data_IF_979911671528
#
_entry.id   IF_979911671528
#
_cell.length_a   1.000
_cell.length_b   1.000
_cell.length_c   1.000
_cell.angle_alpha   90.00
_cell.angle_beta   90.00
_cell.angle_gamma   90.00
#
_symmetry.space_group_name_H-M   'P 1'
#
loop_
_entity.id
_entity.type
_entity.pdbx_description
1 polymer ?
#
# COMPACT_ATOMS: atom_id res chain seq x y z
N UNK A 1 -9.08 15.00 19.79
CA UNK A 1 -8.14 14.30 19.89
C UNK A 1 -6.93 15.31 20.05
N UNK A 2 -5.74 15.18 20.42
CA UNK A 2 -4.93 15.71 20.30
C UNK A 2 -3.65 16.61 18.95
N UNK A 3 -4.05 15.76 18.00
CA UNK A 3 -3.80 16.55 16.52
C UNK A 3 -4.53 15.96 15.19
N UNK A 4 -5.60 15.15 15.41
CA UNK A 4 -6.11 14.53 13.85
C UNK A 4 -6.93 15.70 13.76
N UNK A 5 -7.79 16.25 14.67
CA UNK A 5 -8.93 17.04 14.35
C UNK A 5 -8.25 18.57 13.87
N UNK A 6 -6.92 18.65 14.21
CA UNK A 6 -5.90 20.13 13.52
C UNK A 6 -5.67 19.59 12.49
N UNK A 7 -5.02 18.57 11.48
CA UNK A 7 -4.40 18.24 10.24
C UNK A 7 -5.64 18.07 9.72
N UNK A 8 -5.96 19.24 8.40
CA UNK A 8 -7.20 19.90 7.29
C UNK A 8 -6.77 19.52 6.00
N UNK A 9 -5.16 19.16 6.10
CA UNK A 9 -4.03 18.79 4.76
C UNK A 9 -2.84 18.46 4.84
N UNK A 10 -1.88 17.74 4.49
CA UNK A 10 -0.84 17.29 4.82
C UNK A 10 0.22 18.27 5.24
N UNK A 11 -0.04 19.80 4.70
CA UNK A 11 1.00 20.25 5.19
C UNK A 11 1.36 20.83 6.68
N UNK A 12 -0.14 20.91 7.49
CA UNK A 12 -0.23 20.47 8.49
C UNK A 12 0.61 19.65 9.22
N UNK A 13 -0.08 17.95 8.93
CA UNK A 13 0.82 17.36 9.66
C UNK A 13 2.36 17.60 9.15
N UNK A 14 3.14 17.82 8.28
CA UNK A 14 4.25 18.11 8.06
C UNK A 14 4.71 19.39 9.23
N UNK A 15 3.92 19.97 10.11
CA UNK A 15 4.03 20.96 11.19
C UNK A 15 4.66 20.08 12.51
N UNK A 16 3.96 19.09 12.68
CA UNK A 16 4.40 18.23 13.77
C UNK A 16 5.64 17.10 13.71
N UNK A 17 6.59 17.40 14.64
CA UNK A 17 7.62 16.44 14.90
C UNK A 17 7.85 15.37 14.59
N UNK A 18 8.44 15.01 14.19
CA UNK A 18 8.85 13.38 13.83
C UNK A 18 8.63 12.40 14.98
N UNK A 19 9.16 12.83 15.85
CA UNK A 19 8.91 11.98 17.80
C UNK A 19 7.42 11.72 17.94
N UNK A 20 6.67 12.65 17.28
CA UNK A 20 5.35 12.78 17.39
C UNK A 20 4.31 12.14 16.94
N UNK A 21 4.70 11.80 15.56
CA UNK A 21 3.60 11.07 14.81
C UNK A 21 2.88 10.16 14.84
N UNK A 22 4.24 9.35 15.62
CA UNK A 22 3.63 7.66 16.45
C UNK A 22 2.39 8.23 16.94
N UNK A 23 1.80 9.10 17.76
CA UNK A 23 0.58 9.40 18.36
C UNK A 23 -0.35 9.87 16.82
N UNK A 24 -0.15 10.72 16.04
CA UNK A 24 -0.86 10.73 15.37
C UNK A 24 -1.27 9.40 14.65
N UNK A 25 -0.53 8.64 14.23
CA UNK A 25 -0.97 7.18 14.16
C UNK A 25 -1.91 6.25 14.59
N UNK A 26 -1.35 6.84 15.94
CA UNK A 26 -2.35 6.37 17.19
C UNK A 26 -3.82 7.12 17.09
N UNK A 27 -3.99 8.05 16.51
CA UNK A 27 -5.19 8.78 17.26
C UNK A 27 -5.97 8.37 15.80
N UNK A 28 -5.05 8.37 14.78
CA UNK A 28 -5.56 8.19 13.49
C UNK A 28 -6.03 6.30 13.24
N UNK A 29 -5.48 5.10 13.46
CA UNK A 29 -5.81 4.45 14.15
C UNK A 29 -7.14 4.16 14.27
N UNK A 30 -7.15 4.30 16.25
CA UNK A 30 -8.12 4.77 16.84
C UNK A 30 -9.39 5.48 15.91
N UNK A 31 -9.60 6.36 15.06
CA UNK A 31 -10.77 7.34 15.15
C UNK A 31 -11.33 6.01 13.50
N UNK A 32 -10.21 5.76 12.69
CA UNK A 32 -10.73 4.62 11.67
C UNK A 32 -11.42 3.19 11.91
N UNK A 33 -10.68 2.75 13.45
CA UNK A 33 -11.37 1.42 13.45
C UNK A 33 -13.25 1.79 14.40
N UNK A 34 -13.06 3.18 15.17
CA UNK A 34 -14.42 3.41 15.70
C UNK A 34 -15.11 3.73 14.54
N UNK A 35 -14.98 4.36 13.66
CA UNK A 35 -15.51 4.35 12.64
C UNK A 35 -16.27 3.47 11.68
N UNK A 36 -15.32 2.42 10.96
CA UNK A 36 -15.50 1.55 10.17
C UNK A 36 -16.42 0.42 10.82
N UNK A 37 -16.28 0.20 12.35
CA UNK A 37 -16.79 -0.55 12.95
C UNK A 37 -18.34 -0.05 13.27
N UNK A 38 -18.76 1.20 13.18
CA UNK A 38 -19.89 1.80 12.66
C UNK A 38 -20.88 1.42 11.50
N UNK A 39 -20.15 1.46 10.40
CA UNK A 39 -20.81 1.97 9.32
C UNK A 39 -20.35 0.93 8.42
N UNK A 40 -19.39 -0.05 8.22
CA UNK A 40 -18.98 -1.04 7.95
C UNK A 40 -18.26 -0.33 6.76
N UNK A 41 -17.09 -1.19 5.86
CA UNK A 41 -15.47 -0.55 5.17
C UNK A 41 -14.91 -1.85 5.02
N UNK A 42 -13.32 -1.17 4.69
CA UNK A 42 -12.32 -1.85 4.66
C UNK A 42 -11.57 -1.85 6.04
N UNK A 43 -11.61 -2.66 6.82
CA UNK A 43 -10.31 -2.34 8.16
C UNK A 43 -9.60 -2.78 8.35
N UNK A 44 -8.98 -4.18 8.05
CA UNK A 44 -7.43 -5.11 8.54
C UNK A 44 -6.58 -4.47 7.49
N UNK A 45 -6.93 -4.07 6.18
CA UNK A 45 -5.68 -3.31 5.03
C UNK A 45 -5.05 -1.80 5.74
N UNK A 46 -6.34 -1.14 6.38
CA UNK A 46 -6.35 0.34 6.40
C UNK A 46 -5.39 0.12 7.14
N UNK A 47 -5.93 -0.53 8.30
CA UNK A 47 -4.88 -0.46 9.79
C UNK A 47 -3.38 -1.15 9.15
N UNK A 48 -3.08 -1.39 8.30
CA UNK A 48 -1.95 -2.33 7.87
C UNK A 48 -0.55 -1.33 7.46
N UNK A 49 -1.62 0.25 7.01
CA UNK A 49 -1.22 1.25 6.42
C UNK A 49 -1.02 2.33 6.75
N UNK A 50 -1.55 2.55 7.67
CA UNK A 50 -1.22 3.88 9.01
C UNK A 50 0.05 4.03 8.56
N UNK A 51 0.79 4.04 9.42
CA UNK A 51 2.29 4.59 9.20
C UNK A 51 3.02 4.87 8.02
N UNK A 52 2.73 4.04 7.14
CA UNK A 52 3.50 4.23 5.97
C UNK A 52 2.64 5.46 5.06
N UNK A 53 1.02 5.36 5.09
CA UNK A 53 0.57 6.78 4.65
C UNK A 53 0.55 7.99 5.35
N UNK A 54 1.04 7.99 6.89
CA UNK A 54 1.35 9.08 7.24
C UNK A 54 2.94 9.26 7.05
N UNK A 55 4.02 8.84 6.67
CA UNK A 55 5.08 8.81 6.10
C UNK A 55 5.19 9.46 4.76
N UNK A 56 4.61 8.91 3.95
CA UNK A 56 4.12 9.39 2.76
C UNK A 56 3.60 10.76 2.38
N UNK A 57 2.68 11.15 3.14
CA UNK A 57 2.21 12.23 3.24
C UNK A 57 3.02 13.48 4.18
N UNK A 58 4.07 13.08 4.94
CA UNK A 58 4.84 14.02 5.59
C UNK A 58 6.07 13.72 4.68
N UNK A 59 6.83 13.41 3.54
CA UNK A 59 7.59 13.53 2.84
C UNK A 59 7.37 13.84 1.97
N UNK A 60 6.50 13.36 1.28
CA UNK A 60 6.15 14.30 -0.40
C UNK A 60 5.05 15.65 -0.46
N UNK A 61 5.22 16.19 -1.36
CA UNK A 61 4.23 17.45 -1.07
C UNK A 61 3.32 17.13 -2.12
N UNK A 62 1.86 16.38 -1.69
CA UNK A 62 0.91 16.58 -2.62
C UNK A 62 0.27 17.85 -2.22
N UNK A 63 -0.99 17.94 -3.22
CA UNK A 63 -1.20 17.62 -4.16
C UNK A 63 -0.35 17.62 -5.45
N UNK A 64 0.74 18.18 -5.26
CA UNK A 64 2.08 18.91 -5.73
C UNK A 64 2.80 17.19 -6.15
N UNK A 65 3.28 16.54 -5.76
CA UNK A 65 3.63 15.25 -5.82
C UNK A 65 2.31 14.13 -5.80
N UNK A 66 2.65 13.36 -6.95
CA UNK A 66 1.64 12.38 -7.32
C UNK A 66 1.61 11.07 -6.61
N UNK A 67 0.44 11.01 -6.01
CA UNK A 67 0.42 9.39 -4.72
C UNK A 67 -0.20 8.73 -5.47
N UNK A 68 -0.18 7.91 -6.22
CA UNK A 68 -1.07 6.61 -6.78
C UNK A 68 -1.41 5.37 -6.25
N UNK A 69 -2.24 5.01 -5.74
CA UNK A 69 -2.96 4.24 -5.00
C UNK A 69 -3.65 2.67 -5.73
N UNK A 70 -3.00 1.32 -5.70
CA UNK A 70 -3.15 0.41 -6.22
C UNK A 70 -4.51 0.16 -5.20
N UNK A 71 -5.29 -0.48 -6.38
CA UNK A 71 -7.01 -1.03 -5.23
C UNK A 71 -7.58 0.34 -4.75
N UNK A 72 -6.69 0.47 -3.88
CA UNK A 72 -7.65 1.90 -2.96
C UNK A 72 -8.35 1.34 -1.85
N UNK A 73 -8.45 0.48 -1.20
CA UNK A 73 -8.84 -0.14 -0.37
C UNK A 73 -8.01 -0.15 0.82
N UNK A 74 -7.00 0.29 1.26
CA UNK A 74 -6.55 0.67 2.02
C UNK A 74 -5.72 2.19 2.34
N UNK A 75 -6.62 2.89 1.52
CA UNK A 75 -6.12 4.39 1.98
C UNK A 75 -7.26 5.19 2.30
N UNK A 76 -7.77 4.54 3.67
CA UNK A 76 -8.73 5.43 4.09
C UNK A 76 -8.11 6.52 5.46
N UNK A 77 -7.04 6.05 5.85
CA UNK A 77 -5.78 7.06 6.42
C UNK A 77 -5.61 8.17 5.18
N UNK A 78 -5.15 8.15 4.26
CA UNK A 78 -5.26 8.86 3.12
C UNK A 78 -6.27 9.89 2.82
N UNK A 79 -7.46 9.12 2.65
CA UNK A 79 -8.60 10.18 2.90
C UNK A 79 -8.53 11.33 4.04
N UNK A 80 -8.80 11.08 5.31
CA UNK A 80 -8.50 11.23 6.45
C UNK A 80 -7.40 12.66 6.64
N UNK A 81 -6.28 12.47 6.21
CA UNK A 81 -5.42 13.25 6.75
C UNK A 81 -5.07 14.33 5.34
N UNK A 82 -5.91 14.23 4.49
CA UNK A 82 -6.30 15.46 2.98
C UNK A 82 -7.56 15.54 3.00
N UNK A 83 -7.84 15.93 4.31
CA UNK A 83 -9.03 17.00 4.47
C UNK A 83 -10.56 16.60 4.92
N UNK A 84 -10.43 15.27 4.74
CA UNK A 84 -12.03 14.55 4.59
C UNK A 84 -12.45 14.19 6.30
N UNK A 85 -11.26 14.33 6.83
CA UNK A 85 -11.69 13.97 8.48
C UNK A 85 -13.11 14.12 9.06
N UNK A 86 -13.96 15.32 8.65
CA UNK A 86 -15.23 15.52 9.21
C UNK A 86 -15.90 14.35 8.28
N UNK A 87 -15.95 14.58 6.96
CA UNK A 87 -16.56 13.38 6.07
C UNK A 87 -16.86 11.93 6.15
N UNK A 88 -15.60 11.28 6.98
CA UNK A 88 -15.23 10.51 6.70
C UNK A 88 -16.47 9.12 7.18
N UNK A 89 -16.88 9.70 8.53
CA UNK A 89 -18.10 8.94 8.99
C UNK A 89 -19.28 8.86 7.34
N UNK A 90 -19.22 9.14 6.72
CA UNK A 90 -20.41 8.87 5.70
C UNK A 90 -19.64 8.04 4.53
N UNK A 91 -18.22 7.67 4.47
CA UNK A 91 -17.91 6.64 3.63
C UNK A 91 -19.01 5.76 3.37
N UNK A 92 -18.76 4.96 2.05
CA UNK A 92 -19.89 4.16 1.37
C UNK A 92 -21.18 4.29 1.10
N UNK A 93 -21.44 5.71 2.16
CA UNK A 93 -22.96 6.01 2.06
C UNK A 93 -23.39 6.42 0.61
N UNK A 94 -24.69 6.73 0.44
CA UNK A 94 -25.60 7.73 -0.68
C UNK A 94 -24.52 8.79 -0.40
N UNK A 95 -24.02 9.52 -1.66
CA UNK A 95 -23.87 10.78 -1.40
C UNK A 95 -22.33 10.74 -0.45
N UNK A 96 -22.16 10.06 0.08
CA UNK A 96 -20.95 10.45 0.90
C UNK A 96 -19.86 9.97 0.26
N UNK A 97 -18.75 9.54 0.86
CA UNK A 97 -17.20 9.19 0.43
C UNK A 97 -17.36 7.96 -0.15
N UNK A 98 -16.70 7.69 -1.51
CA UNK A 98 -16.29 6.35 -2.15
C UNK A 98 -15.49 6.04 -1.64
N UNK A 99 -15.95 4.26 -0.97
CA UNK A 99 -15.13 3.34 -0.72
C UNK A 99 -13.16 3.60 -1.44
N UNK A 100 -13.30 3.91 -2.65
CA UNK A 100 -12.15 4.06 -3.20
C UNK A 100 -12.13 5.06 -3.73
N UNK A 101 -10.47 5.28 -4.39
CA UNK A 101 -10.46 6.91 -4.53
C UNK A 101 -11.10 7.03 -5.67
N UNK A 102 -11.11 8.23 -5.72
CA UNK A 102 -12.27 9.14 -6.84
C UNK A 102 -11.66 10.42 -6.97
N UNK A 103 -11.12 10.71 -7.95
CA UNK A 103 -10.45 11.96 -8.99
C UNK A 103 -11.70 13.24 -8.56
N UNK A 104 -13.02 12.89 -8.79
CA UNK A 104 -14.35 14.08 -8.25
C UNK A 104 -14.39 14.10 -6.92
N UNK A 105 -14.06 13.62 -5.71
CA UNK A 105 -14.10 13.87 -4.52
C UNK A 105 -13.10 14.79 -3.87
N UNK A 106 -11.53 14.68 -4.50
CA UNK A 106 -10.12 15.43 -3.99
C UNK A 106 -9.41 15.23 -5.01
N UNK A 107 -8.47 16.42 -4.71
CA UNK A 107 -7.70 16.73 -5.69
C UNK A 107 -6.65 15.67 -5.37
N UNK A 108 -6.32 15.10 -4.04
CA UNK A 108 -5.34 14.23 -3.77
C UNK A 108 -5.29 13.02 -4.34
N UNK A 109 -6.53 12.76 -4.84
CA UNK A 109 -6.95 11.35 -5.51
C UNK A 109 -6.62 11.48 -7.02
N UNK A 110 -5.10 11.55 -7.31
CA UNK A 110 -4.70 11.65 -8.36
C UNK A 110 -4.95 10.39 -9.42
N UNK A 111 -5.82 9.71 -9.24
CA UNK A 111 -5.84 8.20 -9.96
C UNK A 111 -7.58 7.53 -9.01
N UNK A 112 -8.15 7.64 -10.35
CA UNK A 112 -9.54 6.78 -9.62
C UNK A 112 -9.09 4.93 -9.54
N UNK A 113 -9.17 5.01 -7.82
CA UNK A 113 -8.71 3.17 -7.41
C UNK A 113 -10.11 2.11 -7.68
N UNK A 114 -9.59 0.70 -7.32
CA UNK A 114 -10.91 0.12 -7.43
C UNK A 114 -10.80 -1.28 -8.13
N UNK A 115 -9.67 -1.59 -9.18
CA UNK A 115 -9.07 -2.72 -9.60
C UNK A 115 -7.21 -3.01 -9.51
N UNK A 116 -6.98 -3.81 -8.85
CA UNK A 116 -5.88 -4.49 -8.72
C UNK A 116 -4.80 -4.22 -9.71
N UNK A 117 -3.31 -4.12 -9.73
CA UNK A 117 -1.96 -4.21 -10.47
C UNK A 117 -2.55 -3.00 -11.48
N UNK A 118 -3.12 -1.98 -11.15
CA UNK A 118 -3.31 -0.73 -12.11
C UNK A 118 -1.82 0.39 -11.93
N UNK A 119 -1.82 0.21 -10.66
CA UNK A 119 -1.37 1.53 -10.23
C UNK A 119 0.36 2.34 -10.78
N UNK A 120 0.87 0.98 -10.89
CA UNK A 120 2.43 0.92 -11.20
C UNK A 120 2.10 1.40 -12.86
N UNK A 121 1.21 1.43 -13.32
CA UNK A 121 0.87 1.58 -15.04
C UNK A 121 0.69 3.42 -15.07
N UNK A 122 0.07 3.73 -14.23
CA UNK A 122 -0.64 4.84 -14.25
C UNK A 122 0.45 5.95 -13.61
N UNK A 123 1.31 5.31 -12.67
CA UNK A 123 2.52 5.93 -11.78
C UNK A 123 2.99 6.36 -13.31
N UNK A 124 3.51 5.25 -14.07
CA UNK A 124 4.80 5.09 -15.32
C UNK A 124 4.43 6.31 -16.42
N UNK A 125 2.88 6.39 -16.54
CA UNK A 125 2.08 7.48 -17.64
C UNK A 125 2.52 9.16 -16.80
N UNK A 126 2.11 9.03 -15.58
CA UNK A 126 2.43 10.43 -15.18
C UNK A 126 3.67 10.89 -14.78
N UNK A 127 4.37 9.72 -14.65
CA UNK A 127 6.16 10.15 -14.65
C UNK A 127 6.64 10.48 -16.13
N UNK A 128 5.66 10.13 -17.23
CA UNK A 128 6.55 10.38 -18.41
C UNK A 128 5.55 11.48 -19.22
N UNK A 129 4.24 12.04 -18.48
CA UNK A 129 4.27 13.27 -18.59
C UNK A 129 4.30 14.31 -17.97
N UNK A 130 5.36 14.74 -16.68
CA UNK A 130 5.80 15.26 -15.80
C UNK A 130 7.24 15.42 -16.60
N UNK A 131 7.95 14.73 -17.05
CA UNK A 131 9.29 14.80 -18.37
C UNK A 131 8.70 15.31 -19.04
N UNK A 132 7.81 14.99 -20.15
CA UNK A 132 7.03 15.75 -21.52
C UNK A 132 7.34 17.43 -21.11
N UNK A 133 6.76 16.95 -19.92
CA UNK A 133 6.53 18.97 -19.74
C UNK A 133 7.68 19.34 -18.38
N UNK A 134 8.25 18.83 -18.66
CA UNK A 134 9.52 19.47 -17.51
C UNK A 134 8.90 19.92 -16.56
N UNK A 135 8.19 19.27 -15.77
CA UNK A 135 7.65 19.54 -14.15
C UNK A 135 8.54 18.79 -13.47
N UNK A 136 8.65 19.29 -11.99
CA UNK A 136 9.71 18.58 -10.98
C UNK A 136 9.14 17.70 -9.75
N UNK A 137 7.49 17.62 -10.01
CA UNK A 137 7.06 16.66 -9.05
C UNK A 137 7.61 15.26 -9.10
N UNK A 138 7.11 15.01 -7.43
CA UNK A 138 7.35 13.52 -7.54
C UNK A 138 6.09 12.33 -7.88
N UNK A 139 6.25 11.27 -8.50
CA UNK A 139 5.54 10.51 -8.24
C UNK A 139 5.71 9.15 -7.59
N UNK A 140 4.83 8.49 -6.78
CA UNK A 140 4.93 7.63 -6.09
C UNK A 140 4.05 6.41 -6.10
N UNK A 141 4.04 5.33 -6.28
CA UNK A 141 2.62 3.60 -6.86
C UNK A 141 2.96 2.94 -5.10
N UNK A 142 1.68 3.36 -5.08
CA UNK A 142 1.89 2.36 -3.72
C UNK A 142 1.04 1.01 -4.18
N UNK A 143 1.46 -0.36 -3.99
CA UNK A 143 1.11 -1.35 -4.08
C UNK A 143 0.96 -2.74 -3.41
N UNK A 144 -0.18 -3.76 -3.62
CA UNK A 144 -0.12 -4.61 -2.15
C UNK A 144 0.91 -5.83 -2.92
N UNK A 145 1.21 -6.73 -2.32
CA UNK A 145 2.24 -7.78 -2.45
C UNK A 145 1.14 -8.80 -3.46
N UNK A 146 0.04 -9.01 -3.10
CA UNK A 146 -1.19 -9.87 -3.59
C UNK A 146 -1.43 -9.03 -5.16
N UNK A 147 -1.63 -8.06 -5.35
CA UNK A 147 -2.01 -6.92 -6.24
C UNK A 147 -0.66 -6.86 -7.29
N UNK A 148 0.69 -7.03 -6.63
CA UNK A 148 1.84 -7.18 -7.61
C UNK A 148 2.26 -8.00 -8.32
N UNK A 149 1.13 -9.39 -8.24
CA UNK A 149 1.51 -10.60 -8.66
C UNK A 149 0.32 -10.83 -9.91
N UNK A 150 -0.23 -10.06 -10.22
CA UNK A 150 -1.20 -9.71 -11.66
C UNK A 150 0.00 -9.06 -12.55
N UNK A 151 -0.46 -9.78 -14.00
CA UNK A 151 0.58 -9.15 -15.32
C UNK A 151 0.53 -7.76 -15.83
N UNK A 152 -0.28 -6.92 -15.28
CA UNK A 152 -0.21 -5.86 -15.93
C UNK A 152 0.64 -4.83 -14.71
N UNK A 153 0.40 -5.44 -13.43
CA UNK A 153 1.61 -4.97 -12.42
C UNK A 153 3.35 -5.18 -12.95
N UNK A 154 3.75 -6.45 -13.86
CA UNK A 154 4.93 -7.23 -14.39
C UNK A 154 4.87 -6.36 -15.47
N UNK A 155 3.40 -6.06 -16.25
CA UNK A 155 3.96 -4.90 -17.56
C UNK A 155 5.09 -4.14 -17.57
N UNK A 156 4.18 -3.60 -16.46
CA UNK A 156 3.95 -1.98 -15.94
C UNK A 156 5.76 -2.10 -15.18
N UNK A 157 6.45 -3.05 -14.45
CA UNK A 157 7.60 -2.91 -14.07
C UNK A 157 8.57 -2.95 -15.08
N UNK A 158 8.39 -3.97 -16.04
CA UNK A 158 9.45 -4.21 -17.14
C UNK A 158 9.61 -3.07 -18.03
N UNK A 159 8.61 -2.60 -18.01
CA UNK A 159 8.70 -1.46 -19.04
C UNK A 159 9.23 0.26 -18.19
N UNK A 160 8.88 0.20 -16.80
CA UNK A 160 9.44 1.55 -15.96
C UNK A 160 10.76 0.92 -16.25
N UNK A 161 11.17 0.18 -15.99
CA UNK A 161 13.13 -0.30 -15.88
C UNK A 161 13.31 -0.08 -17.40
N UNK A 162 12.55 -0.01 -18.34
CA UNK A 162 13.07 0.40 -19.59
C UNK A 162 13.28 2.06 -19.82
N UNK A 163 12.12 2.18 -19.38
CA UNK A 163 12.51 4.03 -19.28
C UNK A 163 12.88 4.98 -18.66
N UNK A 164 12.94 4.18 -17.45
CA UNK A 164 13.70 4.65 -16.26
C UNK A 164 13.54 5.87 -15.93
N UNK A 165 12.76 6.54 -15.97
CA UNK A 165 11.84 7.89 -15.62
C UNK A 165 11.84 7.64 -14.03
N UNK A 166 12.23 8.67 -13.20
CA UNK A 166 12.29 9.13 -11.89
C UNK A 166 10.84 8.76 -11.58
N UNK A 167 10.43 7.15 -10.45
CA UNK A 167 9.19 6.64 -10.48
C UNK A 167 9.35 5.87 -9.00
N UNK A 168 8.54 6.24 -7.93
CA UNK A 168 9.26 5.61 -6.35
C UNK A 168 7.98 4.01 -6.95
N UNK A 169 8.09 3.27 -6.34
CA UNK A 169 6.88 1.66 -5.92
C UNK A 169 7.12 1.39 -4.84
N UNK A 170 6.59 1.88 -3.84
CA UNK A 170 6.44 1.30 -2.33
C UNK A 170 5.38 -0.05 -2.42
N UNK A 171 6.41 -1.02 -2.37
CA UNK A 171 5.62 -2.63 -2.40
C UNK A 171 5.33 -2.68 -1.35
N UNK A 172 4.15 -2.62 -0.57
CA UNK A 172 3.42 -3.34 1.29
C UNK A 172 2.67 -5.05 0.62
N UNK A 173 4.00 -5.15 1.34
CA UNK A 173 4.23 -6.88 1.83
C UNK A 173 3.30 -7.09 2.88
N UNK A 174 2.49 -7.81 3.08
CA UNK A 174 2.01 -8.34 4.15
C UNK A 174 1.48 -9.82 4.15
N UNK A 175 1.74 -10.25 3.42
CA UNK A 175 1.60 -12.05 2.93
C UNK A 175 0.24 -12.40 2.67
N UNK A 176 -0.26 -11.13 2.44
CA UNK A 176 -1.87 -11.38 2.03
C UNK A 176 -2.87 -10.47 1.32
N UNK A 177 -3.01 -11.41 0.17
CA UNK A 177 -4.51 -10.18 -0.67
C UNK A 177 -5.78 -10.58 0.20
N UNK A 178 -6.67 -11.13 -0.25
CA UNK A 178 -8.07 -11.38 0.31
C UNK A 178 -7.84 -12.25 1.41
N UNK A 179 -7.53 -13.56 0.59
CA UNK A 179 -7.16 -14.79 1.28
C UNK A 179 -5.31 -14.67 1.09
N UNK A 180 -4.68 -15.44 2.16
CA UNK A 180 -3.11 -16.17 1.64
C UNK A 180 -2.68 -16.33 0.65
N UNK A 181 -1.70 -15.16 0.10
CA UNK A 181 -0.85 -15.13 -1.25
C UNK A 181 -0.52 -16.46 -1.61
N UNK A 182 -0.27 -16.76 -2.65
CA UNK A 182 0.21 -18.03 -3.32
C UNK A 182 0.94 -18.00 -4.78
N UNK A 183 1.83 -18.76 -4.89
CA UNK A 183 2.58 -18.90 -5.55
C UNK A 183 4.12 -18.10 -6.16
N UNK A 184 4.81 -18.57 -6.61
CA UNK A 184 6.33 -18.48 -6.81
C UNK A 184 6.84 -16.88 -6.59
N UNK A 185 6.12 -16.00 -6.88
CA UNK A 185 6.51 -14.55 -6.42
C UNK A 185 6.67 -14.29 -4.54
N UNK A 186 5.51 -15.02 -4.12
CA UNK A 186 4.98 -14.59 -2.76
C UNK A 186 6.44 -15.71 -2.49
N UNK A 187 7.06 -16.77 -2.75
CA UNK A 187 7.92 -17.82 -2.21
C UNK A 187 8.98 -16.62 -2.13
N UNK A 188 9.65 -15.88 -3.48
CA UNK A 188 10.27 -15.08 -4.27
C UNK A 188 10.92 -13.57 -2.46
N UNK A 189 9.74 -13.29 -2.10
CA UNK A 189 9.43 -12.01 -1.27
C UNK A 189 9.40 -12.52 0.02
N UNK A 190 8.87 -13.75 0.45
CA UNK A 190 9.52 -14.17 1.86
C UNK A 190 10.64 -14.57 1.61
N UNK A 191 11.52 -15.26 0.70
CA UNK A 191 12.91 -15.27 0.49
C UNK A 191 13.91 -14.08 0.79
N UNK A 192 13.40 -12.94 0.76
CA UNK A 192 14.32 -11.77 0.54
C UNK A 192 13.79 -11.75 2.08
N UNK A 193 12.73 -11.22 2.53
CA UNK A 193 12.51 -10.42 3.81
C UNK A 193 13.11 -12.03 4.53
N UNK A 194 13.11 -12.89 4.93
CA UNK A 194 13.51 -13.97 5.49
C UNK A 194 15.06 -14.50 5.60
N UNK A 195 15.97 -14.14 4.20
CA UNK A 195 17.33 -13.71 3.93
C UNK A 195 18.05 -13.01 5.36
N UNK A 196 19.06 -13.68 6.43
CA UNK A 196 19.80 -13.82 7.30
C UNK A 196 20.99 -12.80 7.08
N UNK A 197 21.09 -12.77 5.61
CA UNK A 197 23.00 -12.33 5.02
C UNK A 197 22.41 -11.01 4.83
N UNK A 198 20.65 -10.83 3.76
CA UNK A 198 20.30 -9.50 3.03
C UNK A 198 19.63 -8.55 4.77
N UNK A 199 19.28 -9.47 5.72
CA UNK A 199 18.97 -8.56 7.06
C UNK A 199 20.33 -8.10 7.90
N UNK A 200 21.44 -8.61 7.33
CA UNK A 200 22.30 -7.83 8.16
C UNK A 200 23.31 -7.06 7.05
N UNK A 201 23.13 -6.93 6.11
CA UNK A 201 23.57 -5.95 5.26
C UNK A 201 22.33 -4.64 5.16
N UNK A 202 21.34 -4.61 5.62
CA UNK A 202 20.13 -4.06 5.30
C UNK A 202 20.17 -3.12 6.95
N UNK A 203 20.75 -3.92 8.63
CA UNK A 203 20.62 -3.10 9.32
C UNK A 203 22.32 -2.17 8.58
N UNK A 204 22.98 -2.86 8.38
CA UNK A 204 24.24 -1.88 8.28
C UNK A 204 24.25 -1.23 6.90
N UNK A 205 23.14 -1.00 6.20
CA UNK A 205 23.34 -0.01 5.28
C UNK A 205 22.43 1.23 5.98
N UNK A 206 21.08 1.18 6.64
CA UNK A 206 20.29 1.66 7.76
C UNK A 206 21.35 2.45 8.94
N UNK A 207 22.48 1.52 9.47
CA UNK A 207 22.95 2.34 10.61
C UNK A 207 24.06 3.47 9.50
N UNK A 208 24.73 2.98 8.31
CA UNK A 208 25.09 3.97 7.50
C UNK A 208 24.29 5.20 6.87
N UNK A 209 23.04 5.19 6.44
CA UNK A 209 22.37 5.85 6.78
C UNK A 209 22.05 6.86 7.45
N UNK A 210 21.79 6.37 8.81
CA UNK A 210 22.04 7.63 10.24
C UNK A 210 23.23 7.92 10.41
N UNK A 211 24.29 7.62 10.00
CA UNK A 211 25.57 8.31 10.31
C UNK A 211 26.01 9.01 9.01
N UNK A 212 25.63 9.14 7.89
CA UNK A 212 26.50 9.87 6.46
C UNK A 212 25.11 11.24 6.13
N UNK A 213 25.16 12.48 5.67
CA UNK A 213 24.01 13.39 5.89
C UNK A 213 23.90 13.17 4.18
N UNK A 214 22.65 13.01 3.37
CA UNK A 214 22.05 12.96 2.89
C UNK A 214 22.69 13.11 1.15
N UNK A 215 23.53 14.12 1.21
CA UNK A 215 24.44 14.07 -0.31
C UNK A 215 25.39 13.48 -0.33
N UNK A 216 26.34 12.94 1.06
CA UNK A 216 27.10 11.81 0.62
C UNK A 216 26.84 10.72 0.54
N UNK A 217 25.59 9.99 1.25
CA UNK A 217 24.76 9.15 0.83
C UNK A 217 24.58 8.94 -0.75
N UNK A 218 23.46 9.55 -1.50
CA UNK A 218 23.05 10.04 -2.71
C UNK A 218 24.86 9.82 -3.91
N UNK A 219 25.49 10.55 -3.51
CA UNK A 219 27.29 10.20 -4.19
C UNK A 219 27.29 8.74 -3.94
N UNK A 220 27.78 8.18 -2.88
CA UNK A 220 27.89 6.86 -2.89
C UNK A 220 27.04 5.59 -3.12
N UNK A 221 25.56 5.90 -3.74
CA UNK A 221 24.88 4.90 -4.17
C UNK A 221 24.66 5.03 -5.73
N UNK A 222 25.30 6.63 -6.12
CA UNK A 222 25.80 7.03 -7.55
C UNK A 222 27.22 5.99 -7.77
N UNK A 223 28.29 6.54 -7.50
CA UNK A 223 29.60 5.68 -7.58
C UNK A 223 29.56 4.41 -6.77
N UNK A 224 28.77 3.17 -6.60
CA UNK A 224 28.61 1.92 -6.42
C UNK A 224 27.75 0.61 -7.72
N UNK A 225 27.39 1.70 -8.41
CA UNK A 225 26.85 1.17 -9.80
C UNK A 225 27.01 -0.22 -10.59
N UNK A 226 28.43 -0.41 -10.40
CA UNK A 226 28.76 -1.15 -11.69
C UNK A 226 29.28 -2.67 -11.33
N UNK A 227 30.37 -2.88 -10.58
CA UNK A 227 30.75 -3.74 -10.13
C UNK A 227 30.98 -4.73 -9.38
N UNK A 228 31.22 -3.84 -7.93
CA UNK A 228 31.55 -4.82 -6.97
C UNK A 228 30.14 -5.31 -6.34
N UNK A 229 29.14 -5.00 -6.10
CA UNK A 229 27.79 -5.78 -5.73
C UNK A 229 27.50 -6.74 -6.59
N UNK A 230 27.77 -6.94 -7.63
CA UNK A 230 26.84 -7.91 -8.46
C UNK A 230 28.19 -9.41 -8.23
N UNK A 231 29.13 -9.43 -7.61
CA UNK A 231 29.77 -10.51 -6.84
C UNK A 231 29.67 -11.47 -5.69
N UNK A 232 29.06 -10.22 -4.86
CA UNK A 232 28.71 -11.15 -3.34
C UNK A 232 27.50 -10.48 -2.96
N UNK A 233 26.32 -10.35 -3.66
CA UNK A 233 24.93 -10.76 -3.50
C UNK A 233 24.26 -10.93 -4.49
N UNK A 234 23.35 -11.93 -4.47
CA UNK A 234 22.04 -11.78 -5.94
C UNK A 234 21.12 -11.05 -5.93
N UNK A 235 21.40 -10.26 -7.29
CA UNK A 235 20.13 -9.56 -7.54
C UNK A 235 18.67 -9.51 -7.11
N UNK A 236 17.94 -8.47 -7.08
CA UNK A 236 16.78 -9.17 -6.85
C UNK A 236 15.99 -9.10 -8.11
N UNK A 237 14.82 -9.57 -8.35
CA UNK A 237 14.48 -9.21 -10.13
C UNK A 237 14.24 -7.91 -10.30
N UNK A 238 13.86 -7.02 -8.98
CA UNK A 238 13.90 -5.65 -9.02
C UNK A 238 14.82 -4.96 -10.01
N UNK A 239 15.94 -5.39 -9.27
CA UNK A 239 17.33 -4.53 -9.86
C UNK A 239 17.76 -5.48 -11.75
N UNK A 240 16.91 -6.75 -11.85
CA UNK A 240 17.64 -7.00 -13.19
C UNK A 240 16.86 -6.43 -14.03
N UNK A 241 14.86 -6.01 -13.28
CA UNK A 241 14.43 -4.95 -14.12
C UNK A 241 14.96 -3.77 -14.69
N UNK A 242 16.06 -3.23 -13.95
CA UNK A 242 16.03 -2.04 -14.00
C UNK A 242 15.90 -0.80 -12.70
N UNK A 243 15.38 -1.29 -11.51
CA UNK A 243 15.43 -0.70 -10.52
C UNK A 243 16.40 -0.75 -9.54
N UNK A 244 16.13 0.64 -8.85
CA UNK A 244 17.06 0.35 -7.24
C UNK A 244 16.05 -0.40 -6.67
N UNK A 245 16.62 -0.91 -5.59
CA UNK A 245 15.57 -2.02 -4.32
C UNK A 245 16.17 -1.65 -3.29
N UNK A 246 15.29 -0.95 -2.70
CA UNK A 246 15.43 -0.80 -0.96
C UNK A 246 14.63 -1.53 0.07
N UNK A 247 14.93 -2.38 0.46
CA UNK A 247 14.42 -3.15 1.71
C UNK A 247 14.77 -4.39 1.95
N UNK A 248 13.78 -5.59 2.30
CA UNK A 248 12.72 -4.45 3.30
C UNK A 248 12.41 -3.96 4.18
N UNK A 249 12.27 -2.82 4.62
CA UNK A 249 12.01 -2.07 5.89
C UNK A 249 10.82 -2.67 6.70
N UNK A 250 10.77 -2.29 7.95
CA UNK A 250 9.47 -2.26 8.92
C UNK A 250 8.53 -1.05 8.65
N UNK A 251 7.33 -1.37 8.09
CA UNK A 251 6.50 -0.35 7.26
C UNK A 251 5.33 -0.12 8.55
N UNK A 252 5.90 -0.07 10.11
CA UNK A 252 5.45 0.31 10.77
C UNK A 252 6.01 1.30 12.09
N UNK A 253 7.55 1.19 11.52
CA UNK A 253 8.09 2.08 11.97
C UNK A 253 8.94 3.23 11.10
N UNK A 254 7.65 4.46 11.75
CA UNK A 254 7.44 5.92 11.24
C UNK A 254 8.96 6.77 10.89
N UNK A 255 9.18 6.59 12.18
CA UNK A 255 11.13 7.12 11.66
C UNK A 255 11.94 6.50 10.80
N UNK A 256 11.91 5.32 10.71
CA UNK A 256 13.11 4.44 9.70
C UNK A 256 12.09 4.77 8.22
N UNK A 257 10.78 4.48 7.98
CA UNK A 257 10.28 4.84 6.86
C UNK A 257 10.70 6.93 6.53
N UNK A 258 10.01 7.29 7.19
CA UNK A 258 10.59 9.01 6.69
C UNK A 258 11.95 9.06 6.35
N UNK A 259 12.95 8.38 7.34
CA UNK A 259 14.30 8.74 7.36
C UNK A 259 14.41 7.96 6.12
N UNK A 260 13.87 6.72 5.40
CA UNK A 260 14.44 6.20 4.28
C UNK A 260 13.66 7.32 3.25
N UNK A 261 12.52 7.59 3.15
CA UNK A 261 11.73 7.92 2.05
C UNK A 261 12.43 9.65 1.67
N UNK A 262 12.93 10.42 2.98
CA UNK A 262 13.73 11.37 2.35
C UNK A 262 14.73 11.17 1.86
N UNK A 263 15.51 9.64 1.93
CA UNK A 263 16.66 9.45 1.32
C UNK A 263 16.49 9.05 -0.73
N UNK A 264 15.55 8.78 -0.74
CA UNK A 264 14.89 8.15 -1.77
C UNK A 264 14.47 8.58 -2.48
N UNK A 265 13.74 9.60 -2.47
CA UNK A 265 12.65 10.76 -2.92
C UNK A 265 13.10 11.60 -4.32
N UNK A 266 14.58 11.71 -4.21
CA UNK A 266 14.71 12.74 -5.10
C UNK A 266 16.09 11.56 -5.80
N UNK A 267 16.38 10.28 -5.98
CA UNK A 267 17.03 9.42 -6.84
C UNK A 267 16.41 9.33 -8.30
N UNK A 268 17.26 9.78 -9.33
CA UNK A 268 16.91 10.28 -10.58
C UNK A 268 16.29 8.89 -11.52
N UNK A 269 16.51 7.31 -10.93
CA UNK A 269 16.25 6.09 -11.50
C UNK A 269 14.83 5.94 -10.46
N UNK A 270 14.09 4.97 -11.26
CA UNK A 270 13.34 3.64 -10.91
C UNK A 270 13.65 3.20 -9.54
N UNK A 271 12.74 3.29 -8.64
CA UNK A 271 13.07 3.09 -7.44
C UNK A 271 11.81 2.01 -6.90
N UNK A 272 11.98 0.90 -6.50
CA UNK A 272 11.42 0.14 -5.34
C UNK A 272 11.96 0.11 -3.86
N UNK A 273 10.16 0.81 -3.21
CA UNK A 273 10.57 0.60 -2.07
C UNK A 273 9.85 -0.91 -1.12
N UNK A 274 10.34 -2.27 -0.59
CA UNK A 274 9.77 -2.77 0.07
C UNK A 274 9.63 -2.82 1.41
N UNK A 275 8.37 -2.73 2.24
CA UNK A 275 7.92 -2.53 3.07
C UNK A 275 6.88 -3.74 3.66
N UNK A 276 7.40 -4.14 4.52
CA UNK A 276 6.75 -5.32 5.56
C UNK A 276 5.06 -4.79 7.01
N UNK A 277 4.42 -4.83 6.34
CA UNK A 277 3.32 -4.33 7.10
C UNK A 277 2.71 -6.00 7.73
N UNK A 278 1.89 -5.28 8.87
CA UNK A 278 0.67 -6.91 9.30
C UNK A 278 -0.51 -6.10 9.19
N UNK A 279 -1.42 -6.77 8.53
CA UNK A 279 -3.05 -6.63 8.14
C UNK A 279 -3.53 -6.49 9.47
N UNK A 280 -4.35 -5.86 9.70
CA UNK A 280 -5.43 -5.51 10.56
C UNK A 280 -4.15 -4.64 12.10
N UNK A 281 -3.07 -4.51 11.94
CA UNK A 281 -2.20 -3.61 13.04
C UNK A 281 -2.87 -2.71 13.79
N UNK A 282 -2.79 -3.16 15.11
CA UNK A 282 -2.93 -2.54 16.48
C UNK A 282 -4.65 -3.09 17.06
N UNK A 283 -5.19 -4.05 16.17
CA UNK A 283 -6.11 -5.08 16.37
C UNK A 283 -6.65 -6.42 16.67
N UNK A 284 -6.11 -6.56 17.80
CA UNK A 284 -5.38 -8.14 18.02
C UNK A 284 -6.57 -9.03 17.50
N UNK A 285 -7.75 -8.98 16.90
CA UNK A 285 -8.93 -9.97 16.34
C UNK A 285 -8.88 -9.55 14.73
N UNK A 286 -8.22 -8.53 14.53
CA UNK A 286 -8.34 -8.36 12.85
C UNK A 286 -6.84 -8.91 12.39
N UNK A 287 -5.63 -8.93 13.54
CA UNK A 287 -4.34 -9.37 13.27
C UNK A 287 -4.80 -10.56 13.63
N UNK A 288 -5.27 -11.52 14.09
CA UNK A 288 -5.88 -13.26 14.11
C UNK A 288 -6.04 -13.91 13.12
N UNK A 289 -7.41 -12.58 12.36
CA UNK A 289 -8.03 -12.94 11.33
C UNK A 289 -8.30 -12.11 9.92
N UNK A 290 -7.14 -11.66 9.49
CA UNK A 290 -7.59 -10.54 8.14
C UNK A 290 -8.22 -10.69 7.75
N UNK A 291 -8.49 -12.07 7.35
CA UNK A 291 -9.36 -12.45 6.05
C UNK A 291 -10.87 -12.31 6.22
N UNK A 292 -11.28 -12.35 7.38
CA UNK A 292 -12.68 -12.30 8.03
C UNK A 292 -12.67 -10.48 8.54
N UNK A 293 -11.91 -9.33 8.69
CA UNK A 293 -11.90 -8.37 9.11
C UNK A 293 -11.22 -7.73 7.92
N UNK A 294 -11.14 -8.61 6.29
CA UNK A 294 -10.81 -7.48 5.19
C UNK A 294 -11.40 -6.44 4.77
N UNK A 295 -13.14 -6.81 4.79
CA UNK A 295 -13.86 -6.22 5.38
C UNK A 295 -15.26 -6.22 5.83
N UNK A 296 -15.13 -5.39 6.91
CA UNK A 296 -16.38 -5.58 7.81
C UNK A 296 -17.53 -5.07 7.63
N UNK A 297 -18.78 -5.47 7.95
CA UNK A 297 -19.98 -4.74 7.45
C UNK A 297 -20.58 -4.24 8.55
N UNK A 298 -21.82 -2.92 8.21
CA UNK A 298 -22.32 -2.07 9.22
C UNK A 298 -22.86 -2.58 10.30
N UNK A 299 -22.83 -1.90 11.37
CA UNK A 299 -23.75 -2.54 12.39
C UNK A 299 -25.58 -2.67 12.14
N UNK A 300 -25.84 -4.17 11.92
CA UNK A 300 -27.10 -3.89 11.69
C UNK A 300 -28.05 -3.67 12.87
N UNK A 301 -29.42 -2.65 12.72
CA UNK A 301 -30.06 -2.33 13.76
C UNK A 301 -30.86 -3.96 13.76
N UNK A 302 -30.63 -4.52 15.07
CA UNK A 302 -31.04 -6.24 15.33
C UNK A 302 -32.50 -6.32 15.02
N UNK A 303 -33.06 -5.12 15.11
CA UNK A 303 -34.71 -4.53 15.25
C UNK A 303 -35.48 -5.11 13.14
N UNK A 304 -34.52 -5.41 12.28
CA UNK A 304 -34.82 -5.67 11.39
C UNK A 304 -34.70 -7.09 10.73
N UNK A 305 -36.04 -7.59 10.87
CA UNK A 305 -35.66 -9.32 10.24
C UNK A 305 -35.61 -9.65 9.58
N UNK A 306 -34.01 -10.45 9.57
CA UNK A 306 -33.18 -11.43 8.72
C UNK A 306 -34.14 -11.39 6.99
N UNK A 307 -33.93 -10.69 5.99
CA UNK A 307 -34.17 -11.32 4.86
C UNK A 307 -34.27 -12.97 4.74
N UNK A 308 -35.13 -13.77 4.98
CA UNK A 308 -35.08 -15.17 4.12
C UNK A 308 -34.87 -15.36 2.53
N UNK A 309 -34.36 -14.30 1.91
CA UNK A 309 -34.07 -14.73 0.86
C UNK A 309 -32.41 -14.91 0.52
N UNK A 310 -31.59 -15.38 -0.22
CA UNK A 310 -30.16 -15.80 0.20
C UNK A 310 -30.14 -14.95 -0.57
N UNK A 311 -28.38 -14.52 -0.84
CA UNK A 311 -27.64 -13.68 -0.89
C UNK A 311 -27.21 -14.44 -2.14
N UNK A 312 -27.79 -13.57 -3.46
CA UNK A 312 -27.14 -14.60 -4.92
C UNK A 312 -25.60 -14.96 -4.85
N UNK A 313 -24.65 -14.86 -4.29
CA UNK A 313 -23.20 -14.94 -4.69
C UNK A 313 -23.51 -16.69 -3.45
N UNK A 314 -24.35 -16.35 -2.16
CA UNK A 314 -24.41 -17.71 -1.59
C UNK A 314 -24.94 -19.04 -2.48
N UNK A 315 -26.32 -18.31 -3.18
CA UNK A 315 -27.20 -19.17 -3.70
C UNK A 315 -26.57 -19.73 -5.02
N UNK A 316 -25.34 -19.14 -5.39
CA UNK A 316 -24.66 -19.22 -6.31
C UNK A 316 -23.45 -20.47 -5.87
N UNK A 317 -22.72 -20.25 -4.81
CA UNK A 317 -21.89 -21.17 -4.50
C UNK A 317 -22.35 -22.44 -4.08
N UNK A 318 -23.33 -22.17 -3.26
CA UNK A 318 -24.43 -23.73 -2.76
C UNK A 318 -24.95 -24.99 -4.43
N UNK A 319 -25.25 -23.66 -5.54
CA UNK A 319 -25.65 -24.23 -6.33
C UNK A 319 -24.28 -25.04 -7.17
N UNK A 320 -23.13 -24.70 -6.95
CA UNK A 320 -22.11 -24.92 -7.89
C UNK A 320 -21.08 -26.13 -6.87
N UNK A 321 -21.32 -26.03 -6.11
CA UNK A 321 -21.02 -27.06 -4.69
C UNK A 321 -22.04 -28.36 -5.39
N UNK A 322 -23.44 -28.61 -5.01
CA UNK A 322 -24.11 -29.35 -5.65
C UNK A 322 -23.61 -29.99 -6.74
N UNK A 323 -23.45 -29.49 -7.78
CA UNK A 323 -23.29 -29.08 -9.65
C UNK A 323 -21.94 -30.05 -9.14
N UNK A 324 -20.95 -30.16 -8.31
CA UNK A 324 -19.32 -30.36 -8.23
C UNK A 324 -19.93 -31.42 -7.50
N UNK A 325 -20.53 -31.89 -6.56
CA UNK A 325 -20.15 -33.22 -5.88
C UNK A 325 -21.00 -34.54 -6.78
N UNK A 326 -21.56 -33.95 -7.85
CA UNK A 326 -22.30 -34.67 -8.69
C UNK A 326 -21.49 -34.84 -10.21
N UNK A 327 -20.23 -34.19 -10.58
CA UNK A 327 -19.99 -34.22 -11.68
C UNK A 327 -18.65 -33.46 -11.49
N UNK A 328 -17.69 -34.68 -11.03
CA UNK A 328 -15.91 -34.28 -10.98
C UNK A 328 -15.26 -33.19 -12.64
N UNK A 329 -16.17 -33.17 -13.29
CA UNK A 329 -15.54 -32.33 -14.45
C UNK A 329 -16.05 -30.75 -14.17
N UNK A 330 -16.87 -30.85 -13.47
CA UNK A 330 -17.07 -29.25 -13.13
C UNK A 330 -15.73 -28.58 -12.19
N UNK A 331 -15.25 -27.78 -12.31
CA UNK A 331 -13.73 -26.81 -11.83
C UNK A 331 -14.25 -25.29 -11.63
N UNK A 332 -14.08 -25.19 -10.65
CA UNK A 332 -14.32 -23.72 -10.32
C UNK A 332 -13.32 -22.74 -10.38
N UNK A 333 -12.95 -21.17 -10.86
CA UNK A 333 -11.68 -20.59 -10.67
C UNK A 333 -12.58 -19.24 -9.98
N UNK A 334 -11.38 -18.57 -9.05
CA UNK A 334 -11.89 -17.48 -8.19
C UNK A 334 -10.72 -16.62 -8.11
N UNK A 335 -10.69 -15.64 -8.00
CA UNK A 335 -9.46 -14.31 -8.03
C UNK A 335 -9.29 -13.96 -6.67
N UNK A 336 -8.56 -14.89 -5.85
CA UNK A 336 -8.36 -14.90 -4.54
C UNK A 336 -9.53 -14.30 -3.37
N UNK A 337 -10.82 -15.05 -3.89
CA UNK A 337 -11.90 -14.64 -3.50
C UNK A 337 -13.08 -16.06 -2.76
N UNK A 338 -12.13 -17.09 -2.33
CA UNK A 338 -12.76 -18.22 -1.73
C UNK A 338 -13.80 -18.07 -1.07
N UNK A 339 -14.00 -17.38 -0.05
CA UNK A 339 -14.86 -17.25 1.15
C UNK A 339 -16.00 -16.18 0.36
N UNK A 340 -15.87 -15.49 -0.53
CA UNK A 340 -16.90 -14.51 -0.86
C UNK A 340 -17.44 -14.96 -2.13
N UNK A 341 -17.31 -16.18 -2.30
CA UNK A 341 -18.16 -16.50 -3.72
C UNK A 341 -19.10 -17.60 -3.62
#
# INVERSE_FOLDING_TARGET
>A
MKYLDKINNPKDLKKIPVGELAEVCGELRKYIIDTINQIGGHLAPTLGTIELTTAIHYVFDAPKDKIVWDTGHQAYAHKVLTGRFSEFPTIRKYKGLSGFLKRSESEYDIFGAGHASTSISAALGIASARNLNDDDYKVVSIIGDGALSGGLAFEALNNAGNVRKQLLVIVNDNDMSISPNLGAFRNYLVKIATNKKYNQIRKWVYRSIKRFPSKFFVNILRKTEASAKKFFFPTTIFEDLGFRYFGPIDGHNIEELIDVLEKIKDLDKPVVLHTITKKGKGLDYAEDDPVKFHGVKEKKDTSKKKSSIPIYQNAFGEIVCDLAENNESIVTITAAMKEGT
#
